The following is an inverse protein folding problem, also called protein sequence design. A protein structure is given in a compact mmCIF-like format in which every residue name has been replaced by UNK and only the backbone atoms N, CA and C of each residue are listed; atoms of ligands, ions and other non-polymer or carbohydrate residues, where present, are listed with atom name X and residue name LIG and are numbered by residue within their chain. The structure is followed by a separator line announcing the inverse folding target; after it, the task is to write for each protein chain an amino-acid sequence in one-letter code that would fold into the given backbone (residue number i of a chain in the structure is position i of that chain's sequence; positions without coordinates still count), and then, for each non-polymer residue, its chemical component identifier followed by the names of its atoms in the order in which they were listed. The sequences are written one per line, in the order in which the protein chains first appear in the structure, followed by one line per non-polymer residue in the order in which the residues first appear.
data_IF_066776170393
#
_entry.id   IF_066776170393
#
_cell.length_a   1.000
_cell.length_b   1.000
_cell.length_c   1.000
_cell.angle_alpha   90.00
_cell.angle_beta   90.00
_cell.angle_gamma   90.00
#
_symmetry.space_group_name_H-M   'P 1'
#
loop_
_entity.id
_entity.type
_entity.pdbx_description
1 polymer ?
#
# COMPACT_ATOMS: atom_id res chain seq x y z
N UNK A 1 22.49 7.53 2.96
CA UNK A 1 22.19 6.93 1.77
C UNK A 1 21.21 6.21 1.55
N UNK A 2 20.00 6.53 0.91
CA UNK A 2 18.55 6.64 0.63
C UNK A 2 18.41 5.11 0.06
N UNK A 3 18.21 3.91 0.76
CA UNK A 3 16.94 2.89 0.63
C UNK A 3 16.61 2.80 -0.55
N UNK A 4 17.44 1.93 -1.75
CA UNK A 4 16.46 1.71 -3.01
C UNK A 4 15.40 0.79 -2.74
N UNK A 5 13.98 1.73 -3.27
CA UNK A 5 12.57 0.78 -3.25
C UNK A 5 12.43 0.42 -4.48
N UNK A 6 12.91 -0.79 -4.38
CA UNK A 6 11.69 -1.19 -6.22
C UNK A 6 10.17 -1.80 -5.60
N UNK A 7 9.21 -1.00 -6.51
CA UNK A 7 8.33 -1.62 -6.57
C UNK A 7 8.01 -2.68 -7.94
N UNK A 8 7.85 -3.60 -7.24
CA UNK A 8 7.56 -4.85 -8.84
C UNK A 8 6.59 -4.27 -9.61
N UNK A 9 6.83 -4.09 -10.96
CA UNK A 9 5.61 -4.04 -12.16
C UNK A 9 5.08 -5.15 -13.01
N UNK A 10 4.10 -5.25 -12.21
CA UNK A 10 2.83 -5.90 -13.46
C UNK A 10 2.67 -5.73 -14.49
N UNK A 11 2.78 -6.60 -15.48
CA UNK A 11 2.42 -6.09 -16.92
C UNK A 11 1.10 -7.16 -17.23
N UNK A 12 -0.44 -6.72 -17.50
CA UNK A 12 -1.41 -7.52 -17.94
C UNK A 12 -1.63 -7.55 -19.18
N UNK A 13 -2.57 -8.47 -19.93
CA UNK A 13 -2.77 -8.80 -21.43
C UNK A 13 -3.07 -7.80 -22.13
N UNK A 14 -3.26 -6.41 -21.66
CA UNK A 14 -3.48 -5.44 -22.55
C UNK A 14 -2.01 -4.37 -22.58
N UNK A 15 -1.25 -4.82 -21.37
CA UNK A 15 -0.07 -4.05 -21.66
C UNK A 15 -0.03 -2.62 -20.96
N UNK A 16 -0.90 -2.88 -19.64
CA UNK A 16 -0.85 -2.16 -18.88
C UNK A 16 -0.24 -2.01 -17.40
N UNK A 17 0.18 -1.34 -16.90
CA UNK A 17 1.31 -1.55 -15.92
C UNK A 17 0.46 -1.61 -14.36
N UNK A 18 0.86 -2.28 -13.95
CA UNK A 18 0.26 -2.40 -12.57
C UNK A 18 1.56 -3.07 -11.48
N UNK A 19 0.85 -2.08 -10.35
CA UNK A 19 1.39 -2.40 -8.82
C UNK A 19 0.79 -3.13 -7.71
N UNK A 20 0.93 -3.71 -6.86
CA UNK A 20 0.34 -4.31 -5.96
C UNK A 20 -0.33 -3.40 -4.70
N UNK A 21 -1.48 -3.12 -5.08
CA UNK A 21 -1.56 -2.55 -3.49
C UNK A 21 -1.18 -2.73 -2.60
N UNK A 22 -0.91 -3.97 -2.41
CA UNK A 22 -0.48 -4.15 -0.69
C UNK A 22 1.47 -3.32 -0.97
N UNK A 23 1.73 -3.89 -2.25
CA UNK A 23 3.23 -3.19 -1.96
C UNK A 23 3.35 -1.17 -1.66
N UNK A 24 2.31 -1.24 -2.42
CA UNK A 24 2.16 0.58 -2.08
C UNK A 24 1.85 1.29 -0.49
N UNK A 25 0.60 -0.10 -0.16
CA UNK A 25 0.47 0.71 0.90
C UNK A 25 1.80 0.17 1.98
N UNK A 26 2.25 -0.67 2.19
CA UNK A 26 3.58 -1.10 2.16
C UNK A 26 4.36 0.31 1.88
N UNK A 27 4.85 0.55 0.75
CA UNK A 27 5.47 1.88 0.68
C UNK A 27 5.43 2.92 1.74
N UNK A 28 4.08 3.10 1.89
CA UNK A 28 3.61 4.42 2.33
C UNK A 28 3.61 4.60 3.86
N UNK A 29 3.59 3.22 4.42
CA UNK A 29 3.53 3.15 5.73
C UNK A 29 5.18 3.43 6.19
N UNK A 30 5.64 2.60 4.98
CA UNK A 30 7.44 2.57 5.26
C UNK A 30 7.97 4.09 5.53
N UNK A 31 7.43 5.10 4.28
CA UNK A 31 7.93 6.50 3.93
C UNK A 31 7.90 7.27 5.39
N UNK A 32 6.40 7.19 6.17
CA UNK A 32 5.87 7.65 7.20
C UNK A 32 7.15 7.44 8.61
N UNK A 33 7.01 6.03 8.42
CA UNK A 33 7.58 5.39 9.65
C UNK A 33 9.32 5.76 9.32
N UNK A 34 9.88 5.65 8.57
CA UNK A 34 11.21 6.55 7.69
C UNK A 34 11.40 7.95 8.28
N UNK A 35 10.48 8.94 7.89
CA UNK A 35 10.88 10.28 8.60
C UNK A 35 10.14 10.31 10.08
N UNK A 36 9.68 9.56 10.47
CA UNK A 36 9.42 9.53 12.39
C UNK A 36 11.02 9.26 12.74
N UNK A 37 11.84 7.66 12.11
CA UNK A 37 13.11 7.54 12.62
C UNK A 37 14.25 8.78 12.56
N UNK A 38 14.01 9.62 11.24
CA UNK A 38 14.82 10.80 11.22
C UNK A 38 14.80 11.65 12.45
N UNK A 39 13.29 12.22 12.37
CA UNK A 39 13.50 13.22 13.74
C UNK A 39 13.73 12.61 14.83
N UNK A 40 13.10 11.73 15.21
CA UNK A 40 13.83 10.54 16.62
C UNK A 40 15.26 10.69 16.35
N UNK A 41 16.14 10.79 15.56
CA UNK A 41 17.57 10.76 14.92
C UNK A 41 18.22 12.33 15.64
N UNK A 42 17.01 13.05 15.32
CA UNK A 42 17.45 14.36 15.78
C UNK A 42 17.92 15.75 14.11
N UNK A 43 17.36 14.87 13.50
CA UNK A 43 17.82 15.36 12.11
C UNK A 43 17.34 16.76 12.14
N UNK A 44 17.78 17.85 12.46
CA UNK A 44 17.17 19.50 12.60
C UNK A 44 16.45 20.18 11.41
N UNK A 45 16.23 19.03 10.46
CA UNK A 45 15.64 19.50 9.11
C UNK A 45 14.41 19.87 8.93
N UNK A 46 14.14 18.49 9.82
CA UNK A 46 12.61 18.22 10.42
C UNK A 46 11.49 18.68 11.04
N UNK A 47 10.98 19.47 10.89
CA UNK A 47 9.61 19.30 12.01
C UNK A 47 9.07 18.24 12.02
N UNK A 48 8.79 17.99 13.41
CA UNK A 48 8.37 17.14 14.54
C UNK A 48 6.62 16.95 14.05
N UNK A 49 5.78 17.91 14.32
CA UNK A 49 4.85 18.07 13.57
C UNK A 49 4.22 18.24 12.56
N UNK A 50 4.72 18.51 11.36
CA UNK A 50 4.69 18.40 10.13
C UNK A 50 4.77 16.66 9.86
N UNK A 51 5.56 16.31 10.47
CA UNK A 51 6.42 15.27 9.45
C UNK A 51 5.27 13.87 10.59
N UNK A 52 4.84 14.19 11.86
CA UNK A 52 3.47 13.17 12.42
C UNK A 52 2.09 13.24 11.41
N UNK A 53 2.09 15.05 11.14
CA UNK A 53 0.62 14.88 10.27
C UNK A 53 0.76 14.23 8.67
N UNK A 54 2.24 14.37 7.95
CA UNK A 54 2.55 13.87 6.61
C UNK A 54 2.31 12.13 7.03
N UNK A 55 2.94 11.88 7.54
CA UNK A 55 2.48 10.10 8.63
C UNK A 55 1.03 9.65 8.67
N UNK A 56 0.27 10.64 9.69
CA UNK A 56 -0.97 10.05 9.62
C UNK A 56 -1.66 10.29 8.05
N UNK A 57 -1.63 11.13 7.54
CA UNK A 57 -2.07 11.07 5.80
C UNK A 57 -1.66 10.02 4.88
N UNK A 58 -0.05 9.61 5.21
CA UNK A 58 -0.06 8.37 4.20
C UNK A 58 -0.38 6.74 5.39
N UNK A 59 -0.44 7.12 6.40
CA UNK A 59 -1.25 5.84 6.69
C UNK A 59 -2.64 5.66 6.36
N UNK A 60 -3.91 6.62 6.36
CA UNK A 60 -5.07 6.64 5.67
C UNK A 60 -4.79 6.76 4.76
N UNK A 61 -4.23 7.01 3.82
CA UNK A 61 -4.11 6.47 2.05
C UNK A 61 -4.09 5.27 2.25
N UNK A 62 -3.17 4.79 3.20
CA UNK A 62 -2.61 3.18 2.45
C UNK A 62 -4.16 2.22 2.87
N UNK A 63 -4.65 2.65 4.12
CA UNK A 63 -5.76 2.14 4.55
C UNK A 63 -6.85 2.35 3.66
N UNK A 64 -6.42 3.27 3.05
CA UNK A 64 -8.20 3.70 2.05
C UNK A 64 -7.75 2.32 0.91
N UNK A 65 -7.32 2.21 0.58
CA UNK A 65 -6.19 1.30 -0.70
C UNK A 65 -6.63 0.07 -0.24
N UNK A 66 -6.31 -0.30 1.18
CA UNK A 66 -6.60 -1.73 1.39
C UNK A 66 -8.04 -2.17 1.48
N UNK A 67 -8.59 -1.07 2.02
CA UNK A 67 -10.14 -1.07 1.84
C UNK A 67 -10.97 -1.24 0.70
N UNK A 68 -10.32 -0.77 -0.28
CA UNK A 68 -10.35 -0.58 -1.47
C UNK A 68 -10.29 -1.94 -2.49
N UNK A 69 -9.68 -2.57 -1.90
CA UNK A 69 -9.23 -4.00 -2.47
C UNK A 69 -9.62 -4.97 -1.68
N UNK A 70 -10.23 -4.70 -0.84
CA UNK A 70 -10.78 -6.21 0.04
C UNK A 70 -12.49 -6.05 -0.38
N UNK A 71 -12.80 -4.57 -0.98
CA UNK A 71 -14.27 -4.87 -1.36
C UNK A 71 -13.99 -5.12 -2.49
N UNK A 72 -13.16 -4.61 -3.63
CA UNK A 72 -13.17 -5.71 -4.49
C UNK A 72 -12.98 -6.86 -4.72
N UNK A 73 -12.09 -7.52 -3.91
CA UNK A 73 -11.90 -8.85 -3.91
C UNK A 73 -13.44 -9.68 -3.56
N UNK A 74 -14.09 -8.98 -2.52
CA UNK A 74 -15.25 -9.45 -2.07
C UNK A 74 -16.73 -9.44 -3.29
N UNK A 75 -16.53 -8.67 -4.03
CA UNK A 75 -17.35 -8.48 -4.95
C UNK A 75 -17.15 -9.45 -5.93
N UNK A 76 -15.87 -10.44 -6.57
CA UNK A 76 -15.60 -10.94 -7.21
C UNK A 76 -16.75 -11.83 -7.82
N UNK A 77 -17.86 -11.82 -8.25
CA UNK A 77 -18.56 -13.00 -8.17
C UNK A 77 -18.18 -14.57 -8.11
N UNK A 78 -18.85 -15.10 -7.75
CA UNK A 78 -18.65 -16.89 -7.81
C UNK A 78 -18.72 -17.13 -9.11
N UNK A 79 -17.47 -18.03 -9.50
CA UNK A 79 -17.32 -18.46 -11.01
C UNK A 79 -18.62 -19.51 -11.39
N UNK A 80 -19.70 -19.51 -12.33
CA UNK A 80 -20.68 -19.95 -12.35
C UNK A 80 -20.25 -21.46 -12.80
N UNK A 81 -20.32 -22.30 -11.62
CA UNK A 81 -19.57 -23.51 -12.02
C UNK A 81 -19.04 -24.50 -11.10
N UNK A 82 -19.26 -23.92 -9.70
CA UNK A 82 -19.35 -24.67 -8.90
C UNK A 82 -20.22 -25.50 -8.71
N UNK A 83 -21.05 -26.61 -9.26
CA UNK A 83 -21.97 -27.77 -8.84
C UNK A 83 -21.29 -28.78 -8.37
N UNK A 84 -21.40 -28.90 -6.97
CA UNK A 84 -21.37 -30.14 -6.35
C UNK A 84 -21.30 -31.61 -6.81
N UNK A 85 -21.38 -32.52 -6.91
CA UNK A 85 -21.84 -33.69 -7.11
C UNK A 85 -22.12 -34.31 -6.44
N UNK A 86 -23.61 -34.47 -6.57
CA UNK A 86 -24.23 -35.37 -5.31
C UNK A 86 -24.30 -36.80 -5.50
N UNK A 87 -24.39 -37.49 -4.49
CA UNK A 87 -24.81 -38.54 -4.43
C UNK A 87 -26.09 -38.98 -4.18
#
# INVERSE_FOLDING_TARGET
MGREVTLPLIVDRQGGLHVSAADVSKLLRTVGGHWLRMVHAGHETLDEDTVAALTIELAKLADRIDVACIAHSSSAPEAPGARRPHP
#
